data_IF_855977368380
#
_entry.id   IF_855977368380
#
_cell.length_a   1.000
_cell.length_b   1.000
_cell.length_c   1.000
_cell.angle_alpha   90.00
_cell.angle_beta   90.00
_cell.angle_gamma   90.00
#
_symmetry.space_group_name_H-M   'P 1'
#
loop_
_entity.id
_entity.type
_entity.pdbx_description
1 polymer ?
#
# COMPACT_ATOMS: atom_id res chain seq x y z
N UNK A 1 -23.98 -40.29 -52.42
CA UNK A 1 -23.00 -39.69 -53.40
C UNK A 1 -21.95 -39.40 -53.08
N UNK A 2 -20.36 -39.52 -53.08
CA UNK A 2 -19.49 -40.14 -54.19
C UNK A 2 -18.98 -38.80 -54.55
N UNK A 3 -17.98 -38.44 -53.99
CA UNK A 3 -16.32 -38.08 -55.16
C UNK A 3 -16.37 -37.55 -54.05
N UNK A 4 -14.37 -37.09 -53.87
CA UNK A 4 -13.23 -38.11 -53.81
C UNK A 4 -12.58 -37.26 -54.67
N UNK A 5 -11.42 -37.59 -54.29
CA UNK A 5 -9.90 -36.80 -55.22
C UNK A 5 -9.10 -35.86 -55.01
N UNK A 6 -7.70 -36.01 -53.53
CA UNK A 6 -6.84 -36.71 -54.11
C UNK A 6 -5.72 -35.68 -53.98
N UNK A 7 -4.87 -35.89 -53.37
CA UNK A 7 -3.59 -35.55 -52.95
C UNK A 7 -2.15 -35.02 -54.15
N UNK A 8 -1.30 -33.95 -53.86
CA UNK A 8 -0.07 -34.27 -54.72
C UNK A 8 1.16 -33.55 -53.94
N UNK A 9 1.92 -34.29 -53.55
CA UNK A 9 3.26 -34.09 -52.79
C UNK A 9 4.08 -33.57 -54.57
N UNK A 10 4.75 -32.77 -53.43
CA UNK A 10 6.36 -32.30 -53.94
C UNK A 10 7.36 -32.42 -53.22
N UNK A 11 7.77 -32.99 -53.05
CA UNK A 11 9.37 -33.67 -52.76
C UNK A 11 9.97 -32.64 -53.66
N UNK A 12 11.38 -31.83 -52.60
CA UNK A 12 12.70 -31.70 -53.97
C UNK A 12 13.53 -31.25 -52.78
N UNK A 13 14.52 -31.87 -52.30
CA UNK A 13 15.20 -32.09 -51.99
C UNK A 13 16.82 -31.27 -52.26
N UNK A 14 17.67 -31.45 -51.20
CA UNK A 14 19.17 -31.13 -51.22
C UNK A 14 19.70 -30.16 -52.06
N UNK A 15 21.05 -29.33 -51.16
CA UNK A 15 22.06 -29.37 -51.59
C UNK A 15 22.59 -29.01 -50.02
N UNK A 16 23.15 -29.53 -49.59
CA UNK A 16 24.88 -29.40 -48.50
C UNK A 16 25.90 -28.80 -49.44
N UNK A 17 25.86 -27.72 -48.70
CA UNK A 17 27.54 -27.01 -48.94
C UNK A 17 28.09 -26.72 -47.27
N UNK A 18 29.07 -27.80 -46.65
CA UNK A 18 30.02 -27.51 -45.50
C UNK A 18 30.86 -26.46 -45.77
N UNK A 19 31.04 -25.54 -45.44
CA UNK A 19 32.42 -24.84 -45.23
C UNK A 19 32.83 -24.87 -43.62
N UNK A 20 33.30 -25.48 -42.82
CA UNK A 20 34.00 -25.44 -41.87
C UNK A 20 35.21 -24.21 -42.10
N UNK A 21 35.41 -23.32 -41.32
CA UNK A 21 36.39 -22.39 -40.11
C UNK A 21 36.51 -21.49 -39.79
N UNK A 22 36.79 -21.46 -38.94
CA UNK A 22 37.17 -19.67 -38.23
C UNK A 22 36.45 -19.31 -36.57
N UNK A 23 37.12 -20.23 -36.01
CA UNK A 23 36.55 -19.67 -34.34
C UNK A 23 36.72 -18.34 -34.30
N UNK A 24 35.99 -17.40 -33.95
CA UNK A 24 35.83 -16.20 -33.31
C UNK A 24 34.72 -16.34 -32.05
N UNK A 25 35.72 -15.76 -30.89
CA UNK A 25 34.56 -15.74 -29.39
C UNK A 25 34.09 -14.11 -29.91
N UNK A 26 32.94 -14.12 -30.44
CA UNK A 26 31.78 -13.13 -30.61
C UNK A 26 31.01 -13.27 -29.66
N UNK A 27 31.36 -13.10 -28.26
CA UNK A 27 30.38 -12.22 -27.03
C UNK A 27 29.24 -12.13 -28.14
N UNK A 28 28.16 -12.57 -28.18
CA UNK A 28 26.72 -11.52 -28.88
C UNK A 28 26.19 -10.91 -27.49
N UNK A 29 27.03 -9.51 -27.98
CA UNK A 29 26.07 -8.35 -27.62
C UNK A 29 25.07 -8.16 -28.41
N UNK A 30 24.02 -8.65 -27.47
CA UNK A 30 22.46 -8.25 -28.04
C UNK A 30 22.28 -6.83 -28.35
N UNK A 31 22.76 -6.09 -29.43
CA UNK A 31 22.75 -4.55 -29.60
C UNK A 31 21.62 -3.89 -29.19
N UNK A 32 20.71 -4.69 -28.43
CA UNK A 32 18.72 -4.25 -28.63
C UNK A 32 18.69 -3.55 -27.36
N UNK A 33 17.65 -2.72 -27.01
CA UNK A 33 17.29 -2.11 -25.89
C UNK A 33 16.83 -3.50 -24.88
N UNK A 34 17.55 -2.98 -23.32
CA UNK A 34 16.89 -3.46 -22.43
C UNK A 34 15.76 -3.95 -22.40
N UNK A 35 14.68 -4.64 -22.32
CA UNK A 35 13.44 -4.23 -21.93
C UNK A 35 12.65 -5.02 -20.13
N UNK A 36 13.02 -4.04 -19.12
CA UNK A 36 12.34 -4.34 -18.10
C UNK A 36 10.78 -4.03 -17.69
N UNK A 37 10.49 -5.25 -16.95
CA UNK A 37 9.09 -5.17 -16.61
C UNK A 37 8.49 -4.34 -15.27
N UNK A 38 7.73 -3.55 -15.26
CA UNK A 38 7.34 -3.45 -13.69
C UNK A 38 5.92 -3.14 -13.74
N UNK A 39 5.85 -4.20 -12.40
CA UNK A 39 4.70 -4.25 -11.91
C UNK A 39 4.18 -2.86 -10.70
N UNK A 40 3.16 -2.34 -11.30
CA UNK A 40 2.82 -1.15 -9.78
C UNK A 40 1.71 -1.63 -9.54
N UNK A 41 1.35 -1.56 -8.21
CA UNK A 41 0.33 -1.78 -7.63
C UNK A 41 -0.72 -0.74 -7.24
N UNK A 42 -0.65 0.38 -7.48
CA UNK A 42 -1.21 1.54 -7.79
C UNK A 42 -2.75 1.93 -8.07
N UNK A 43 -3.40 2.94 -7.41
CA UNK A 43 -4.87 3.09 -8.52
C UNK A 43 -4.91 3.07 -9.75
N UNK A 44 -5.04 2.08 -10.55
CA UNK A 44 -5.30 2.59 -12.18
C UNK A 44 -5.52 4.26 -12.58
N UNK A 45 -6.68 4.51 -11.88
CA UNK A 45 -7.04 6.07 -12.51
C UNK A 45 -6.52 7.54 -11.81
N UNK A 46 -6.27 7.35 -10.35
CA UNK A 46 -5.88 8.16 -9.70
C UNK A 46 -4.20 8.58 -9.81
N UNK A 47 -2.86 7.59 -9.49
CA UNK A 47 -2.15 7.12 -9.42
C UNK A 47 -1.35 7.08 -10.92
N UNK A 48 -1.69 5.76 -11.58
CA UNK A 48 -0.98 4.89 -12.53
C UNK A 48 -0.46 6.38 -13.49
N UNK A 49 -1.65 7.06 -13.95
CA UNK A 49 -1.32 8.14 -15.56
C UNK A 49 0.07 9.02 -15.16
N UNK A 50 0.31 9.31 -13.41
CA UNK A 50 1.58 10.27 -13.19
C UNK A 50 2.94 8.76 -13.55
N UNK A 51 2.30 8.13 -13.13
CA UNK A 51 3.90 6.96 -13.34
C UNK A 51 3.92 6.79 -14.51
N UNK A 52 3.05 6.54 -15.44
CA UNK A 52 3.21 6.23 -16.52
C UNK A 52 3.96 7.24 -17.58
N UNK A 53 3.77 8.46 -16.75
CA UNK A 53 4.47 9.47 -17.87
C UNK A 53 6.16 9.73 -17.21
N UNK A 54 6.05 9.25 -15.97
CA UNK A 54 7.67 9.17 -15.58
C UNK A 54 8.17 8.17 -16.33
N UNK A 55 7.55 6.69 -16.88
CA UNK A 55 8.10 6.08 -17.22
C UNK A 55 8.63 6.33 -18.45
N UNK A 56 7.91 7.08 -19.40
CA UNK A 56 8.08 7.99 -20.94
C UNK A 56 9.36 8.96 -20.77
N UNK A 57 9.28 9.85 -19.24
CA UNK A 57 10.33 10.59 -19.45
C UNK A 57 11.80 9.80 -19.02
N UNK A 58 11.87 8.76 -18.58
CA UNK A 58 12.98 7.76 -17.73
C UNK A 58 13.53 7.36 -19.63
N UNK A 59 12.48 6.36 -20.29
CA UNK A 59 13.04 6.19 -21.68
C UNK A 59 13.79 7.00 -22.56
N UNK A 60 13.21 8.32 -22.17
CA UNK A 60 13.63 9.47 -23.56
C UNK A 60 15.32 10.28 -22.75
N UNK A 61 15.34 9.82 -21.69
CA UNK A 61 16.52 9.90 -20.77
C UNK A 61 17.81 8.41 -20.71
N UNK A 62 17.32 7.39 -21.08
CA UNK A 62 17.86 6.24 -21.45
C UNK A 62 17.20 5.12 -22.58
N UNK A 63 17.75 5.83 -23.52
CA UNK A 63 17.82 4.78 -25.08
C UNK A 63 17.97 3.34 -25.25
N UNK A 64 18.63 3.11 -24.38
CA UNK A 64 18.92 1.68 -24.03
C UNK A 64 18.37 1.08 -22.95
N UNK A 65 17.22 1.38 -22.49
CA UNK A 65 16.24 0.96 -21.77
C UNK A 65 14.88 1.20 -21.99
N UNK A 66 13.69 0.21 -22.09
CA UNK A 66 12.13 0.14 -22.16
C UNK A 66 11.82 -0.20 -20.93
N UNK A 67 10.55 0.05 -20.49
CA UNK A 67 9.82 -0.09 -19.37
C UNK A 67 8.39 -0.81 -19.51
N UNK A 68 8.09 -1.93 -19.62
CA UNK A 68 7.20 -2.34 -19.95
C UNK A 68 6.46 -2.20 -18.35
N UNK A 69 5.45 -1.18 -18.53
CA UNK A 69 4.36 -1.16 -17.43
C UNK A 69 3.13 -1.78 -17.74
N UNK A 70 2.77 -2.32 -16.11
CA UNK A 70 1.86 -3.18 -15.76
C UNK A 70 1.28 -2.75 -14.92
N UNK A 71 -0.20 -2.58 -14.37
CA UNK A 71 -0.94 -2.35 -13.53
C UNK A 71 -1.44 -3.45 -12.69
N UNK A 72 -1.43 -4.05 -12.04
CA UNK A 72 -1.75 -5.07 -11.09
C UNK A 72 -2.79 -4.67 -10.13
N UNK A 73 -3.57 -4.85 -9.87
CA UNK A 73 -4.57 -4.96 -8.40
C UNK A 73 -4.15 -4.73 -7.08
N UNK A 74 -3.59 -4.07 -6.41
CA UNK A 74 -3.12 -4.36 -5.16
C UNK A 74 -3.86 -5.52 -4.64
N UNK A 75 -5.13 -5.95 -4.33
CA UNK A 75 -5.53 -7.04 -3.39
C UNK A 75 -4.82 -8.34 -3.93
N UNK A 76 -4.31 -8.15 -5.28
CA UNK A 76 -3.84 -9.33 -6.13
C UNK A 76 -2.43 -9.77 -5.87
N UNK A 77 -2.09 -8.46 -6.13
CA UNK A 77 -0.32 -8.16 -6.26
C UNK A 77 0.50 -8.97 -5.46
N UNK A 78 0.57 -8.91 -4.26
CA UNK A 78 1.25 -9.84 -3.31
C UNK A 78 1.17 -11.53 -3.89
N UNK A 79 0.44 -12.07 -3.61
CA UNK A 79 -0.04 -13.58 -4.45
C UNK A 79 0.51 -13.79 -5.60
N UNK A 80 -0.08 -13.17 -6.32
CA UNK A 80 0.34 -12.82 -8.03
C UNK A 80 2.09 -13.12 -8.10
N UNK A 81 2.90 -11.84 -7.12
CA UNK A 81 4.08 -11.80 -7.10
C UNK A 81 4.54 -12.95 -6.90
N UNK A 82 4.78 -13.47 -5.62
CA UNK A 82 4.98 -14.93 -4.97
C UNK A 82 4.95 -15.72 -6.03
N UNK A 83 3.81 -16.14 -6.31
CA UNK A 83 3.44 -17.20 -7.36
C UNK A 83 4.84 -17.03 -8.98
N UNK A 84 4.38 -15.94 -9.17
CA UNK A 84 4.96 -15.94 -10.38
C UNK A 84 7.28 -15.90 -10.07
N UNK A 85 7.32 -15.61 -8.64
CA UNK A 85 8.67 -15.08 -8.53
C UNK A 85 9.53 -16.67 -8.40
N UNK A 86 8.80 -17.07 -7.74
CA UNK A 86 8.56 -18.82 -7.29
C UNK A 86 8.96 -19.90 -8.82
N UNK A 87 8.23 -18.97 -9.73
CA UNK A 87 8.36 -19.71 -10.87
C UNK A 87 9.19 -19.10 -12.68
N UNK A 88 9.61 -18.21 -11.79
CA UNK A 88 11.25 -17.34 -12.71
C UNK A 88 10.22 -16.28 -13.61
N UNK A 89 8.68 -16.19 -13.45
CA UNK A 89 7.65 -15.26 -14.16
C UNK A 89 7.59 -13.85 -13.55
N UNK A 90 8.28 -13.34 -12.50
CA UNK A 90 7.93 -12.06 -12.27
C UNK A 90 8.77 -10.95 -12.97
N UNK A 91 8.21 -9.92 -12.71
CA UNK A 91 8.82 -8.40 -13.28
C UNK A 91 9.84 -8.41 -12.57
N UNK A 92 10.83 -7.43 -13.29
CA UNK A 92 12.11 -7.11 -12.64
C UNK A 92 11.82 -5.81 -11.62
N UNK A 93 11.03 -5.27 -11.40
CA UNK A 93 10.62 -4.18 -10.71
C UNK A 93 9.08 -4.21 -10.25
N UNK A 94 8.91 -4.34 -8.59
CA UNK A 94 7.75 -4.20 -7.94
C UNK A 94 7.31 -3.49 -7.16
N UNK A 95 6.11 -2.42 -7.72
CA UNK A 95 6.26 -1.47 -6.29
C UNK A 95 5.22 -2.32 -5.20
N UNK A 96 6.61 -2.59 -4.02
CA UNK A 96 5.97 -3.16 -2.99
C UNK A 96 5.58 -2.56 -2.04
N UNK A 97 4.13 -3.21 -1.35
CA UNK A 97 4.08 -2.66 -0.45
C UNK A 97 5.03 -2.79 0.57
N UNK A 98 5.11 -2.14 1.97
CA UNK A 98 6.34 -2.26 2.91
C UNK A 98 6.18 -3.49 3.49
N UNK A 99 5.42 -3.63 3.88
CA UNK A 99 5.19 -4.94 5.18
C UNK A 99 5.18 -6.40 4.28
N UNK A 100 5.35 -6.56 2.79
CA UNK A 100 5.88 -7.11 1.93
C UNK A 100 7.51 -7.75 1.72
N UNK A 101 8.60 -6.51 2.38
CA UNK A 101 9.23 -6.68 2.31
C UNK A 101 10.35 -7.80 2.78
N UNK A 102 10.00 -7.90 4.25
CA UNK A 102 10.74 -9.46 4.80
C UNK A 102 10.64 -10.07 4.30
N UNK A 103 8.58 -10.72 3.71
CA UNK A 103 8.57 -11.99 2.79
C UNK A 103 9.47 -12.67 1.99
N UNK A 104 9.17 -11.26 1.27
CA UNK A 104 9.93 -11.52 0.04
C UNK A 104 11.53 -11.34 -0.12
N UNK A 105 12.11 -10.74 0.90
CA UNK A 105 13.46 -10.55 1.40
C UNK A 105 14.18 -12.40 1.94
N UNK A 106 13.33 -12.67 2.51
CA UNK A 106 13.60 -14.30 3.49
C UNK A 106 13.39 -15.24 2.31
N UNK A 107 12.64 -14.69 1.53
CA UNK A 107 12.56 -16.43 0.48
C UNK A 107 13.51 -15.68 -0.78
N UNK A 108 14.48 -14.94 -0.60
CA UNK A 108 15.70 -14.42 -1.48
C UNK A 108 14.81 -13.90 -3.48
N UNK A 109 13.75 -13.53 -2.69
CA UNK A 109 13.18 -13.39 -4.28
C UNK A 109 13.52 -11.18 -4.58
N UNK A 110 14.16 -10.29 -3.51
CA UNK A 110 14.23 -9.18 -3.78
C UNK A 110 15.79 -9.23 -3.98
N UNK A 111 16.56 -8.64 -4.39
CA UNK A 111 17.66 -8.37 -4.85
C UNK A 111 18.76 -7.27 -3.42
N UNK A 112 19.30 -7.20 -2.49
CA UNK A 112 19.85 -6.60 -1.52
C UNK A 112 20.57 -5.69 -2.77
N UNK A 113 20.06 -4.24 -2.00
CA UNK A 113 20.33 -3.10 -3.37
C UNK A 113 21.95 -1.97 -1.92
N UNK A 114 22.14 -2.68 -0.99
CA UNK A 114 23.11 -2.07 -0.28
C UNK A 114 24.54 -1.91 -1.52
N UNK A 115 25.06 -0.84 -2.00
CA UNK A 115 25.98 -0.40 -2.55
C UNK A 115 25.86 -0.27 -4.11
N UNK A 116 24.38 -0.71 -4.59
CA UNK A 116 24.33 -0.45 -5.52
C UNK A 116 23.69 1.13 -6.45
N UNK A 117 23.54 1.00 -7.48
CA UNK A 117 23.15 2.72 -7.88
C UNK A 117 21.88 2.89 -7.32
N UNK A 118 20.91 2.04 -7.04
CA UNK A 118 19.45 2.34 -6.33
C UNK A 118 19.19 3.34 -5.15
N UNK A 119 20.55 3.03 -4.74
CA UNK A 119 20.90 3.63 -3.14
C UNK A 119 22.05 4.53 -2.80
N UNK A 120 22.36 5.51 -4.03
CA UNK A 120 23.55 6.36 -4.15
C UNK A 120 23.38 7.36 -3.69
N UNK A 121 22.03 7.99 -2.83
CA UNK A 121 21.67 9.26 -2.49
C UNK A 121 21.00 8.25 -0.85
N UNK A 122 21.16 7.22 -0.58
CA UNK A 122 20.26 6.59 0.30
C UNK A 122 20.42 7.76 1.79
N UNK A 123 21.06 8.39 2.05
CA UNK A 123 21.04 10.21 3.06
C UNK A 123 20.02 10.69 2.62
N UNK A 124 19.41 10.98 1.92
CA UNK A 124 18.33 11.67 1.91
C UNK A 124 17.22 11.50 2.24
N UNK A 125 17.03 10.03 1.91
CA UNK A 125 15.81 9.42 2.67
C UNK A 125 15.25 9.50 3.60
N UNK A 126 13.96 9.41 4.17
CA UNK A 126 13.61 9.63 5.59
C UNK A 126 14.50 8.35 6.43
N UNK A 127 14.96 8.50 7.69
CA UNK A 127 15.74 7.51 8.15
C UNK A 127 14.66 5.87 8.92
N UNK A 128 13.94 6.71 9.19
CA UNK A 128 12.85 4.99 9.93
C UNK A 128 12.37 4.77 8.34
N UNK A 129 12.01 5.15 7.18
CA UNK A 129 11.54 4.30 6.16
C UNK A 129 12.60 3.23 5.10
N UNK A 130 13.98 4.06 5.50
CA UNK A 130 15.00 3.00 5.24
C UNK A 130 15.43 1.40 5.93
N UNK A 131 14.93 1.85 7.35
CA UNK A 131 14.79 1.00 8.04
C UNK A 131 13.33 -0.24 7.76
N UNK A 132 12.52 0.68 7.82
CA UNK A 132 11.73 -0.27 6.90
C UNK A 132 12.07 -1.27 5.94
N UNK A 133 12.80 -0.60 5.00
CA UNK A 133 12.83 -1.80 3.57
C UNK A 133 13.91 -2.61 4.46
N UNK A 134 14.35 -2.69 5.07
CA UNK A 134 15.66 -4.06 5.43
C UNK A 134 14.80 -5.04 6.18
N UNK A 135 15.16 -6.55 6.01
CA UNK A 135 15.25 -7.33 6.50
C UNK A 135 16.93 -7.84 6.80
N UNK A 136 17.44 -8.17 7.65
CA UNK A 136 18.63 -9.20 8.53
C UNK A 136 19.85 -8.03 8.15
N UNK A 137 19.32 -6.85 8.32
CA UNK A 137 20.14 -5.55 8.17
C UNK A 137 20.73 -5.35 6.98
N UNK A 138 20.20 -5.96 5.76
CA UNK A 138 20.06 -5.33 4.46
C UNK A 138 18.91 -4.74 3.68
N UNK A 139 19.06 -3.57 2.84
CA UNK A 139 18.18 -3.14 2.39
C UNK A 139 17.60 -3.72 1.09
N UNK A 140 16.07 -4.03 0.89
CA UNK A 140 15.52 -4.68 -0.28
C UNK A 140 14.35 -3.57 -1.18
N UNK A 141 14.25 -2.32 -0.85
CA UNK A 141 14.02 -1.74 -1.84
C UNK A 141 13.93 -0.26 -1.04
N UNK A 142 13.93 0.95 -2.40
CA UNK A 142 14.03 2.04 -2.06
C UNK A 142 12.71 2.77 -1.56
N UNK A 143 12.25 3.50 -0.82
CA UNK A 143 11.14 4.27 -0.60
C UNK A 143 10.56 5.26 -1.12
N UNK A 144 9.76 4.82 -1.87
CA UNK A 144 9.06 5.20 -2.96
C UNK A 144 7.61 6.46 -2.84
N UNK A 145 6.87 5.61 -1.81
CA UNK A 145 5.69 6.59 -1.20
C UNK A 145 5.69 6.17 0.27
N UNK A 146 5.12 6.95 1.27
CA UNK A 146 4.99 7.07 2.60
C UNK A 146 3.60 7.33 2.62
N UNK A 147 3.04 6.53 3.67
CA UNK A 147 1.77 6.87 4.15
C UNK A 147 1.61 6.86 5.43
N UNK A 148 0.18 6.66 6.17
CA UNK A 148 -0.29 6.31 7.24
C UNK A 148 -2.09 6.95 7.74
N UNK A 149 -2.79 6.22 8.32
CA UNK A 149 -4.01 6.31 8.35
C UNK A 149 -4.68 8.00 9.35
N UNK A 150 -4.99 8.60 8.90
CA UNK A 150 -5.65 10.14 9.46
C UNK A 150 -7.57 9.93 9.89
N UNK A 151 -7.91 10.65 10.38
CA UNK A 151 -9.45 11.24 10.64
C UNK A 151 -9.48 12.21 9.62
N UNK A 152 -9.69 11.93 8.46
CA UNK A 152 -10.10 12.75 7.23
C UNK A 152 -12.02 13.46 7.38
N UNK A 153 -11.90 14.93 7.18
CA UNK A 153 -13.63 14.94 7.51
C UNK A 153 -13.55 15.53 7.12
N UNK A 154 -15.16 16.95 6.73
CA UNK A 154 -15.95 17.91 6.32
C UNK A 154 -15.58 19.16 7.02
N UNK A 155 -14.79 19.90 6.68
CA UNK A 155 -14.84 20.69 8.05
C UNK A 155 -16.10 21.86 7.76
N UNK A 156 -17.14 21.63 6.28
CA UNK A 156 -17.93 22.35 6.89
C UNK A 156 -19.44 22.12 6.87
N UNK A 157 -19.49 20.70 7.13
CA UNK A 157 -19.95 19.60 8.21
C UNK A 157 -19.95 19.59 9.39
N UNK A 158 -18.83 20.02 9.65
CA UNK A 158 -18.10 20.02 11.47
C UNK A 158 -18.59 21.57 11.79
N UNK A 159 -18.04 22.67 11.21
CA UNK A 159 -18.71 23.67 11.23
C UNK A 159 -20.22 23.79 11.79
N UNK A 160 -20.85 23.71 10.76
CA UNK A 160 -22.28 23.59 10.74
C UNK A 160 -23.13 23.07 11.99
N UNK A 161 -22.37 21.90 12.35
CA UNK A 161 -22.68 21.11 13.75
C UNK A 161 -22.29 22.09 14.82
N UNK A 162 -21.23 22.77 15.03
CA UNK A 162 -20.24 23.67 16.06
C UNK A 162 -19.43 22.53 16.28
N UNK A 163 -19.08 21.92 16.00
CA UNK A 163 -18.27 20.67 16.84
C UNK A 163 -16.32 20.69 15.97
N UNK A 164 -15.91 20.77 16.32
CA UNK A 164 -14.21 20.64 16.32
C UNK A 164 -13.58 19.50 15.89
N UNK A 165 -12.65 18.77 15.02
CA UNK A 165 -11.96 17.58 15.34
C UNK A 165 -11.77 16.97 16.63
N UNK A 166 -12.48 15.47 16.50
CA UNK A 166 -11.99 14.64 17.64
C UNK A 166 -10.88 14.48 17.76
N UNK A 167 -10.51 14.53 19.14
CA UNK A 167 -9.21 13.85 19.86
C UNK A 167 -9.34 12.63 20.47
N UNK A 168 -10.55 11.96 20.89
CA UNK A 168 -10.81 10.47 21.18
C UNK A 168 -11.73 10.17 20.32
N UNK A 169 -11.82 8.79 20.70
CA UNK A 169 -12.86 8.10 19.93
C UNK A 169 -14.57 8.34 20.87
N UNK A 170 -14.23 8.98 22.05
CA UNK A 170 -15.27 9.27 22.86
C UNK A 170 -16.05 10.80 22.12
N UNK A 171 -15.04 11.32 22.01
CA UNK A 171 -15.30 12.98 20.99
C UNK A 171 -15.80 12.40 19.73
N UNK A 172 -15.39 11.82 18.67
CA UNK A 172 -15.74 11.19 17.47
C UNK A 172 -17.23 11.09 17.65
N UNK A 173 -17.77 9.87 18.94
CA UNK A 173 -19.09 9.82 18.81
C UNK A 173 -19.89 11.09 19.43
N UNK A 174 -19.49 11.68 20.23
CA UNK A 174 -20.18 12.99 20.56
C UNK A 174 -20.49 13.99 19.19
N UNK A 175 -19.05 13.81 18.92
CA UNK A 175 -19.32 14.76 17.15
C UNK A 175 -20.31 14.35 16.49
N UNK A 176 -20.01 12.74 15.94
CA UNK A 176 -20.68 12.61 15.06
C UNK A 176 -22.39 12.32 15.41
N UNK A 177 -22.67 12.44 16.54
CA UNK A 177 -24.07 12.35 17.31
C UNK A 177 -24.60 13.82 16.75
N UNK A 178 -23.69 14.94 17.36
CA UNK A 178 -24.46 16.35 17.01
C UNK A 178 -23.68 16.26 15.60
N UNK A 179 -23.82 16.14 14.55
CA UNK A 179 -23.33 15.86 13.14
C UNK A 179 -24.81 15.47 12.51
N UNK A 180 -25.03 14.41 12.82
CA UNK A 180 -26.57 13.86 12.89
C UNK A 180 -28.03 14.78 13.15
N UNK A 181 -27.67 14.61 14.20
CA UNK A 181 -29.05 15.85 15.34
C UNK A 181 -29.20 17.13 14.23
N UNK A 182 -27.73 17.65 13.75
CA UNK A 182 -27.96 19.14 13.29
C UNK A 182 -27.83 19.21 11.86
N UNK A 183 -27.51 18.11 10.90
CA UNK A 183 -27.30 17.90 9.60
C UNK A 183 -27.83 17.05 8.60
N UNK A 184 -28.40 15.84 9.70
CA UNK A 184 -29.41 14.87 9.44
C UNK A 184 -27.90 13.76 8.52
N UNK A 185 -26.93 14.57 8.20
CA UNK A 185 -25.72 13.33 8.45
C UNK A 185 -24.61 12.78 8.91
N UNK A 186 -24.33 11.02 8.94
CA UNK A 186 -24.03 10.34 9.83
C UNK A 186 -22.46 10.99 10.13
N UNK A 187 -22.29 11.36 11.09
CA UNK A 187 -20.77 11.61 11.39
C UNK A 187 -19.63 11.48 10.98
N UNK A 188 -19.95 10.19 11.24
CA UNK A 188 -18.25 9.39 11.02
C UNK A 188 -19.25 7.59 10.30
N UNK A 189 -18.17 7.10 9.54
CA UNK A 189 -18.17 5.63 8.87
C UNK A 189 -17.11 5.00 8.75
N UNK A 190 -17.20 4.24 9.43
CA UNK A 190 -15.97 3.47 9.86
C UNK A 190 -15.34 2.03 8.48
N UNK A 191 -14.45 1.66 8.65
CA UNK A 191 -13.98 0.30 7.78
C UNK A 191 -14.37 -1.08 8.67
N UNK A 192 -14.38 -2.30 7.96
CA UNK A 192 -14.21 -3.60 8.65
C UNK A 192 -13.17 -4.08 8.47
N UNK A 193 -12.16 -3.41 7.52
CA UNK A 193 -10.69 -4.23 7.43
C UNK A 193 -9.78 -4.04 8.66
N UNK A 194 -9.02 -4.90 8.75
CA UNK A 194 -8.15 -4.90 10.05
C UNK A 194 -7.02 -3.96 9.97
N UNK A 195 -6.63 -3.53 8.48
CA UNK A 195 -5.53 -2.10 8.61
C UNK A 195 -5.63 -0.85 8.93
N UNK A 196 -7.45 -0.63 9.04
CA UNK A 196 -7.96 0.74 10.00
C UNK A 196 -8.12 0.33 11.44
N UNK A 197 -8.58 -0.89 11.53
CA UNK A 197 -8.53 -1.27 13.13
C UNK A 197 -7.65 -1.35 13.97
N UNK A 198 -6.24 -1.51 13.07
CA UNK A 198 -5.29 -1.60 14.02
C UNK A 198 -4.35 0.06 14.18
N UNK A 199 -5.64 0.80 13.95
CA UNK A 199 -5.22 2.10 14.53
C UNK A 199 -5.85 1.93 16.53
N UNK A 200 -6.87 1.10 16.82
CA UNK A 200 -7.50 1.49 17.64
C UNK A 200 -6.83 0.19 18.53
N UNK A 201 -6.17 -0.52 18.20
CA UNK A 201 -4.97 -1.40 18.69
C UNK A 201 -3.99 -0.59 19.25
N UNK A 202 -3.13 0.35 18.82
CA UNK A 202 -2.07 1.53 18.71
C UNK A 202 -2.48 2.45 20.10
N UNK A 203 -3.86 3.06 19.92
CA UNK A 203 -4.69 3.45 20.97
C UNK A 203 -4.80 3.15 22.24
N UNK A 204 -4.26 1.95 22.30
CA UNK A 204 -4.37 1.37 23.83
C UNK A 204 -3.21 0.41 24.05
N UNK A 205 -2.19 0.61 22.95
CA UNK A 205 -0.88 0.45 23.35
C UNK A 205 -0.67 -1.03 23.37
N UNK A 206 -1.44 -1.74 21.96
CA UNK A 206 -1.71 -2.79 21.94
C UNK A 206 -0.83 -3.45 20.22
N UNK A 207 -0.68 -4.73 19.93
CA UNK A 207 -0.76 -4.88 18.37
C UNK A 207 -1.05 -6.01 18.09
N UNK A 208 -1.36 -6.89 17.36
CA UNK A 208 -1.77 -8.42 17.10
C UNK A 208 -0.90 -9.40 16.97
N UNK A 209 0.59 -8.51 16.98
CA UNK A 209 1.22 -9.68 17.55
C UNK A 209 2.40 -8.83 18.82
N UNK A 210 3.29 -9.55 19.57
CA UNK A 210 4.75 -8.84 20.15
C UNK A 210 5.80 -10.08 19.54
N UNK A 211 6.42 -9.26 18.62
CA UNK A 211 7.48 -10.00 17.91
C UNK A 211 8.95 -10.17 18.68
N UNK A 212 8.94 -9.71 19.37
CA UNK A 212 10.67 -9.48 20.66
C UNK A 212 10.12 -10.33 21.51
N UNK A 213 8.98 -10.58 22.19
CA UNK A 213 8.14 -11.86 23.07
C UNK A 213 7.91 -13.06 22.28
N UNK A 214 7.53 -12.75 21.17
CA UNK A 214 6.75 -14.08 20.31
C UNK A 214 5.68 -14.51 20.94
N UNK A 215 5.42 -13.60 21.00
CA UNK A 215 3.75 -13.69 21.89
C UNK A 215 2.59 -13.16 20.29
N UNK A 216 1.49 -14.16 20.44
CA UNK A 216 0.10 -13.36 19.71
C UNK A 216 -0.63 -12.20 20.64
N UNK A 217 -0.83 -11.73 20.57
CA UNK A 217 -1.78 -10.20 21.23
C UNK A 217 -3.07 -9.96 21.16
N UNK A 218 -3.82 -10.32 20.05
CA UNK A 218 -4.58 -9.88 19.41
C UNK A 218 -5.82 -10.56 20.44
N UNK A 219 -5.59 -10.99 21.24
CA UNK A 219 -6.86 -11.02 22.31
C UNK A 219 -6.13 -10.99 23.87
N UNK A 220 -5.22 -10.11 24.07
CA UNK A 220 -4.54 -9.10 25.03
C UNK A 220 -6.03 -8.53 26.04
N UNK A 221 -6.11 -8.04 26.50
CA UNK A 221 -6.86 -7.30 27.23
C UNK A 221 -6.82 -5.69 26.79
N UNK A 222 -5.58 -5.47 26.51
CA UNK A 222 -5.62 -4.16 25.83
C UNK A 222 -6.05 -3.89 23.95
N UNK A 223 -6.04 -4.98 23.28
CA UNK A 223 -6.21 -5.51 22.06
C UNK A 223 -7.82 -5.52 21.71
N UNK A 224 -8.10 -6.24 23.17
CA UNK A 224 -10.18 -6.51 23.03
C UNK A 224 -10.46 -4.90 23.20
N UNK A 225 -10.17 -4.41 24.24
CA UNK A 225 -10.50 -2.74 24.46
C UNK A 225 -10.10 -1.87 23.16
N UNK A 226 -9.28 -2.64 22.43
CA UNK A 226 -9.55 -1.15 21.48
C UNK A 226 -10.52 -2.22 20.12
N UNK A 227 -10.06 -3.24 20.03
CA UNK A 227 -11.33 -3.81 18.89
C UNK A 227 -12.74 -3.38 19.51
N UNK A 228 -13.01 -3.53 20.99
CA UNK A 228 -14.43 -3.11 21.51
C UNK A 228 -14.67 -1.52 21.02
N UNK A 229 -13.75 -0.88 20.99
CA UNK A 229 -13.79 0.56 20.98
C UNK A 229 -14.34 0.69 19.39
N UNK A 230 -13.70 -0.17 18.19
CA UNK A 230 -14.12 -0.27 16.70
C UNK A 230 -15.19 -0.48 16.99
N UNK A 231 -15.70 -2.03 17.62
CA UNK A 231 -17.22 -2.14 17.16
C UNK A 231 -18.18 -1.34 17.12
N UNK A 232 -17.90 -0.57 18.71
CA UNK A 232 -19.22 0.63 19.17
C UNK A 232 -19.15 1.80 18.16
N UNK A 233 -18.20 1.68 17.28
CA UNK A 233 -18.17 2.33 15.95
C UNK A 233 -19.11 2.54 14.94
N UNK A 234 -20.06 1.22 14.99
CA UNK A 234 -20.94 1.03 13.98
C UNK A 234 -22.59 0.67 14.40
N UNK A 235 -23.14 1.69 15.58
CA UNK A 235 -24.44 2.09 16.42
C UNK A 235 -25.52 2.53 15.45
N UNK A 236 -25.28 2.72 14.11
CA UNK A 236 -26.18 3.66 13.39
C UNK A 236 -27.06 4.96 14.30
N UNK A 237 -26.39 5.48 14.99
CA UNK A 237 -27.15 6.56 15.90
C UNK A 237 -26.17 7.68 15.42
N UNK A 238 -26.17 7.78 14.24
CA UNK A 238 -24.87 9.22 13.70
C UNK A 238 -23.04 8.37 13.88
N UNK A 239 -23.59 7.30 13.82
CA UNK A 239 -22.16 6.36 13.59
C UNK A 239 -23.01 5.63 12.12
N UNK A 240 -22.48 5.25 10.95
CA UNK A 240 -22.86 4.26 9.70
C UNK A 240 -22.81 3.22 10.94
N UNK A 241 -23.75 2.37 10.70
CA UNK A 241 -23.37 0.72 10.68
C UNK A 241 -22.51 0.30 9.73
N UNK A 242 -21.89 -0.58 10.25
CA UNK A 242 -20.88 -1.44 9.52
C UNK A 242 -21.49 -1.83 7.64
N UNK A 243 -20.80 -1.72 6.86
CA UNK A 243 -20.84 -2.41 5.73
C UNK A 243 -20.03 -3.65 5.15
N UNK A 244 -20.79 -4.88 5.49
CA UNK A 244 -20.24 -5.88 4.96
C UNK A 244 -20.19 -6.58 3.66
N UNK A 245 -20.28 -5.44 2.79
CA UNK A 245 -20.06 -6.29 1.34
C UNK A 245 -18.81 -5.93 0.49
N UNK A 246 -18.48 -6.39 -0.22
CA UNK A 246 -17.53 -6.73 -1.34
C UNK A 246 -17.31 -4.98 -1.48
N UNK A 247 -18.28 -4.56 -1.89
CA UNK A 247 -17.93 -3.02 -2.36
C UNK A 247 -17.93 -1.76 -1.08
N UNK A 248 -17.75 -2.03 0.15
CA UNK A 248 -17.67 -1.57 1.27
C UNK A 248 -17.01 -0.50 0.93
N UNK A 249 -15.36 -0.40 0.93
CA UNK A 249 -14.35 0.31 0.44
C UNK A 249 -14.63 1.23 -0.42
N UNK A 250 -15.06 1.23 -1.56
CA UNK A 250 -15.88 2.33 -2.47
C UNK A 250 -17.04 2.95 -2.13
N UNK A 251 -17.97 2.21 -1.41
CA UNK A 251 -19.09 3.05 -0.56
C UNK A 251 -19.09 3.90 0.40
N UNK A 252 -17.78 3.63 1.17
CA UNK A 252 -17.36 4.70 1.92
C UNK A 252 -16.67 5.87 1.34
N UNK A 253 -16.00 5.80 0.51
CA UNK A 253 -15.31 6.90 -0.29
C UNK A 253 -16.43 7.90 -1.41
N UNK A 254 -17.55 6.76 -1.63
CA UNK A 254 -18.34 7.41 -2.21
C UNK A 254 -19.43 8.65 -1.83
N UNK A 255 -19.55 8.41 -0.36
CA UNK A 255 -20.39 8.10 0.62
C UNK A 255 -19.64 10.05 1.08
N UNK A 256 -18.24 10.06 1.29
CA UNK A 256 -17.04 10.91 1.91
C UNK A 256 -17.01 12.13 0.88
N UNK A 257 -16.91 11.96 -0.22
CA UNK A 257 -16.71 13.05 -1.70
C UNK A 257 -17.75 13.45 -1.71
N UNK A 258 -18.90 12.79 -1.74
CA UNK A 258 -20.36 13.34 -1.86
C UNK A 258 -21.21 14.04 -0.42
N UNK A 259 -20.36 14.54 0.56
CA UNK A 259 -20.30 15.02 2.16
C UNK A 259 -21.85 13.93 2.55
N UNK A 260 -22.31 12.42 1.76
CA UNK A 260 -23.07 12.27 2.88
C UNK A 260 -22.84 10.92 4.20
N UNK A 261 -21.25 11.66 4.61
CA UNK A 261 -20.48 10.88 5.58
C UNK A 261 -20.00 12.14 6.15
N UNK A 262 -19.72 12.76 7.23
CA UNK A 262 -18.91 13.61 7.63
C UNK A 262 -17.30 13.50 7.74
N UNK A 263 -16.73 12.18 8.45
CA UNK A 263 -15.80 11.90 8.40
C UNK A 263 -15.88 10.55 8.53
N UNK A 264 -14.56 10.10 7.97
CA UNK A 264 -13.72 8.63 7.40
C UNK A 264 -12.29 8.89 8.29
N UNK A 265 -11.73 6.99 8.14
CA UNK A 265 -10.46 7.01 8.46
C UNK A 265 -10.02 6.79 6.92
N UNK A 266 -8.95 7.59 6.65
CA UNK A 266 -8.56 7.15 5.32
C UNK A 266 -6.91 7.57 5.04
N UNK A 267 -6.37 7.29 4.20
CA UNK A 267 -4.96 7.45 3.85
C UNK A 267 -4.56 8.36 2.88
N UNK A 268 -3.90 8.65 2.55
CA UNK A 268 -3.03 10.08 1.46
C UNK A 268 -3.86 9.47 -0.37
N UNK A 269 -3.78 8.55 -0.32
CA UNK A 269 -3.93 7.82 -1.69
C UNK A 269 -5.29 8.09 -2.14
N UNK A 270 -6.05 8.90 -1.87
CA UNK A 270 -7.70 9.15 -1.66
C UNK A 270 -7.64 10.48 -2.08
N UNK A 271 -7.25 11.07 -1.34
CA UNK A 271 -7.33 12.58 -1.97
C UNK A 271 -7.25 13.30 -3.06
N UNK A 272 -6.32 12.62 -4.14
CA UNK A 272 -6.83 12.87 -5.29
C UNK A 272 -8.25 12.86 -6.00
N UNK A 273 -8.92 11.92 -5.26
CA UNK A 273 -10.34 11.12 -5.50
C UNK A 273 -11.38 12.02 -4.84
N UNK A 274 -10.81 12.43 -3.55
CA UNK A 274 -11.61 13.44 -2.87
C UNK A 274 -11.92 15.28 -3.11
N UNK A 275 -10.96 15.14 -3.85
CA UNK A 275 -10.94 16.75 -4.75
C UNK A 275 -11.67 16.82 -5.99
N UNK A 276 -11.86 15.76 -6.31
CA UNK A 276 -13.16 15.34 -7.56
C UNK A 276 -14.24 15.28 -7.25
N UNK A 277 -14.40 14.91 -6.25
CA UNK A 277 -16.19 15.02 -5.32
C UNK A 277 -16.76 16.00 -5.08
N UNK A 278 -17.98 16.39 -4.71
CA UNK A 278 -18.85 17.53 -5.14
C UNK A 278 -18.40 18.30 -3.43
N UNK A 279 -18.40 17.32 -2.47
CA UNK A 279 -18.15 18.35 -1.17
C UNK A 279 -16.57 18.64 -1.11
N UNK A 280 -15.90 18.37 -1.83
CA UNK A 280 -14.27 19.02 -1.60
C UNK A 280 -13.74 19.66 -2.83
N UNK A 281 -14.48 20.09 -3.97
CA UNK A 281 -14.10 21.17 -4.66
C UNK A 281 -13.58 22.47 -4.03
N UNK A 282 -13.90 22.65 -3.02
CA UNK A 282 -12.88 23.24 -2.41
C UNK A 282 -11.73 23.09 -1.74
N UNK A 283 -10.43 22.35 -2.00
CA UNK A 283 -9.51 21.82 -1.17
C UNK A 283 -9.22 22.21 0.25
N UNK A 284 -9.88 23.53 0.52
CA UNK A 284 -9.96 23.52 1.94
C UNK A 284 -11.05 23.30 2.91
N UNK A 285 -12.10 22.91 2.41
CA UNK A 285 -12.85 22.28 3.08
C UNK A 285 -12.08 20.87 3.88
N UNK A 286 -11.19 20.15 3.22
CA UNK A 286 -10.56 19.09 3.78
C UNK A 286 -9.83 19.13 4.74
N UNK A 287 -10.80 18.33 6.13
CA UNK A 287 -9.97 18.76 7.23
C UNK A 287 -9.10 17.05 7.51
N UNK A 288 -7.77 17.52 7.79
CA UNK A 288 -7.28 16.03 8.16
C UNK A 288 -6.50 16.26 10.00
N UNK A 289 -6.69 15.20 10.36
CA UNK A 289 -6.17 14.99 11.88
C UNK A 289 -5.77 13.81 12.06
N UNK A 290 -4.92 13.54 12.76
CA UNK A 290 -4.52 12.26 13.94
C UNK A 290 -5.96 11.65 13.77
N UNK A 291 -5.79 10.08 13.92
CA UNK A 291 -6.60 8.98 14.27
C UNK A 291 -6.74 9.57 16.06
N UNK A 292 -7.99 9.69 16.25
CA UNK A 292 -8.38 9.53 17.71
C UNK A 292 -7.68 8.61 18.12
N UNK A 293 -7.44 9.46 19.89
CA UNK A 293 -6.34 8.61 20.93
C UNK A 293 -7.54 7.85 21.75
N UNK A 294 -7.27 6.27 21.68
CA UNK A 294 -7.52 5.83 22.62
C UNK A 294 -7.10 5.93 24.34
N UNK A 295 -7.30 4.69 25.10
CA UNK A 295 -7.02 5.48 27.04
C UNK A 295 -5.94 5.41 27.24
N UNK A 296 -4.97 5.21 26.26
CA UNK A 296 -3.24 5.86 26.84
C UNK A 296 -2.84 6.96 26.71
N UNK A 297 -4.11 8.03 26.06
CA UNK A 297 -4.03 9.33 26.20
C UNK A 297 -2.94 9.43 24.24
N UNK A 298 -2.82 8.60 23.53
CA UNK A 298 -1.75 8.60 22.48
C UNK A 298 -2.62 8.21 21.05
N UNK A 299 -2.61 8.94 20.14
CA UNK A 299 -2.73 8.50 18.99
C UNK A 299 -1.60 7.34 18.22
N UNK A 300 -2.78 6.40 17.60
CA UNK A 300 -1.76 5.65 16.67
C UNK A 300 -2.09 5.32 15.26
N UNK A 301 -1.43 5.29 14.04
CA UNK A 301 -1.88 4.33 12.88
C UNK A 301 -0.52 3.61 12.22
N UNK A 302 -1.20 2.67 11.72
CA UNK A 302 -0.08 2.04 10.79
C UNK A 302 0.55 3.01 10.08
N UNK A 303 2.50 2.75 9.53
CA UNK A 303 2.78 3.46 8.88
C UNK A 303 2.71 2.68 7.34
N UNK A 304 2.17 3.03 6.60
CA UNK A 304 2.45 2.50 4.95
C UNK A 304 3.00 2.90 4.04
N UNK A 305 2.92 2.52 3.00
CA UNK A 305 3.59 3.09 1.53
C UNK A 305 4.21 1.74 0.76
N UNK A 306 5.12 2.32 0.09
CA UNK A 306 5.50 1.37 -1.21
C UNK A 306 7.36 1.61 -1.34
N UNK A 307 7.69 0.81 -1.09
CA UNK A 307 8.84 0.36 -2.20
C UNK A 307 8.82 0.12 -3.41
N UNK A 308 10.13 0.71 -4.16
CA UNK A 308 10.52 -0.63 -5.43
C UNK A 308 11.59 -0.78 -5.28
N UNK A 309 11.44 -2.24 -5.14
CA UNK A 309 11.66 -3.41 -5.42
C UNK A 309 12.92 -4.44 -6.32
N UNK A 310 14.04 -4.44 -6.86
CA UNK A 310 13.83 -5.23 -7.51
C UNK A 310 14.23 -7.01 -7.55
N UNK A 311 13.90 -8.18 -8.40
CA UNK A 311 13.62 -9.27 -8.96
C UNK A 311 14.97 -9.73 -8.69
N UNK A 312 15.32 -10.67 -7.36
CA UNK A 312 17.01 -11.19 -7.77
C UNK A 312 16.91 -12.59 -8.72
N UNK A 313 15.53 -13.22 -9.44
CA UNK A 313 16.04 -13.47 -10.42
C UNK A 313 16.09 -13.33 -12.03
N UNK A 314 15.63 -12.29 -12.01
CA UNK A 314 16.24 -11.25 -12.95
C UNK A 314 17.70 -11.70 -14.02
N UNK A 315 18.31 -11.41 -15.05
CA UNK A 315 19.55 -11.41 -14.93
C UNK A 315 20.50 -10.04 -15.03
N UNK A 316 21.57 -9.97 -15.04
CA UNK A 316 22.18 -8.72 -14.72
C UNK A 316 21.96 -7.69 -15.79
N UNK A 317 21.69 -7.96 -16.66
CA UNK A 317 21.65 -6.60 -17.62
C UNK A 317 19.81 -6.14 -16.95
N UNK A 318 18.98 -7.03 -17.17
CA UNK A 318 18.05 -6.44 -16.41
C UNK A 318 17.99 -6.40 -15.20
N UNK A 319 19.01 -6.57 -14.14
CA UNK A 319 19.23 -5.90 -12.75
C UNK A 319 19.84 -4.73 -12.98
N UNK A 320 20.75 -4.35 -13.81
CA UNK A 320 21.03 -3.43 -14.00
C UNK A 320 20.60 -2.21 -14.55
N UNK A 321 19.82 -2.36 -15.45
CA UNK A 321 18.54 -1.36 -16.14
C UNK A 321 17.16 -1.26 -15.10
N UNK A 322 17.10 -1.94 -14.10
CA UNK A 322 16.35 -1.93 -13.05
C UNK A 322 16.69 -1.25 -11.88
N UNK A 323 17.86 -1.18 -11.42
CA UNK A 323 18.29 -0.62 -10.75
C UNK A 323 18.29 1.09 -10.89
N UNK A 324 19.01 1.39 -12.49
CA UNK A 324 18.94 2.42 -13.25
C UNK A 324 17.66 3.47 -12.74
N UNK A 325 16.52 2.24 -13.40
CA UNK A 325 14.83 2.71 -13.41
C UNK A 325 14.47 3.07 -11.52
N UNK A 326 15.35 2.30 -10.56
CA UNK A 326 14.72 2.42 -9.29
C UNK A 326 15.39 3.99 -8.67
N UNK A 327 16.14 4.01 -9.01
CA UNK A 327 17.24 5.45 -8.97
C UNK A 327 16.29 6.91 -9.34
N UNK A 328 16.07 6.53 -10.81
CA UNK A 328 15.28 7.71 -11.02
C UNK A 328 13.91 7.77 -10.75
N UNK A 329 13.32 6.77 -10.52
CA UNK A 329 11.68 6.83 -10.00
C UNK A 329 11.78 7.58 -8.54
N UNK A 330 12.88 6.94 -7.66
CA UNK A 330 12.90 7.51 -6.41
C UNK A 330 14.09 9.08 -6.16
N UNK A 331 14.41 9.39 -7.27
CA UNK A 331 14.81 10.74 -7.27
C UNK A 331 13.98 12.02 -6.71
N UNK A 332 14.34 12.71 -6.15
CA UNK A 332 13.82 14.30 -5.31
C UNK A 332 12.98 14.79 -6.80
N UNK A 333 13.10 15.24 -7.76
CA UNK A 333 12.18 15.35 -8.94
C UNK A 333 11.18 14.62 -9.43
N UNK A 334 11.25 12.95 -9.45
CA UNK A 334 10.16 12.44 -9.53
C UNK A 334 9.05 12.00 -8.11
N UNK A 335 9.61 11.94 -6.76
CA UNK A 335 9.06 12.59 -5.67
C UNK A 335 8.01 13.57 -5.34
N UNK A 336 8.58 14.35 -5.72
CA UNK A 336 8.16 15.74 -5.75
C UNK A 336 6.95 15.85 -7.10
N UNK A 337 7.56 15.32 -8.55
CA UNK A 337 5.96 15.16 -9.22
C UNK A 337 4.67 14.08 -8.81
N UNK A 338 5.31 13.02 -8.31
CA UNK A 338 3.98 12.02 -7.83
C UNK A 338 3.42 13.45 -6.59
N UNK A 339 4.22 13.38 -5.50
CA UNK A 339 3.61 14.08 -4.73
C UNK A 339 2.31 15.38 -5.18
N UNK A 340 2.76 16.22 -5.84
CA UNK A 340 1.80 17.13 -6.16
C UNK A 340 0.69 16.34 -7.58
N UNK A 341 1.27 15.04 -8.21
CA UNK A 341 0.41 15.23 -9.27
C UNK A 341 -0.85 13.90 -8.30
N UNK A 342 -0.58 12.94 -7.47
CA UNK A 342 -0.73 11.52 -6.67
C UNK A 342 -1.48 12.13 -5.58
N UNK A 343 -1.17 13.47 -5.02
CA UNK A 343 -0.96 13.80 -3.57
C UNK A 343 -0.66 12.70 -2.61
N UNK A 344 0.32 11.98 -2.88
CA UNK A 344 0.99 10.65 -1.67
C UNK A 344 2.12 11.83 -1.01
N UNK A 345 3.11 11.05 -0.39
CA UNK A 345 4.00 11.79 0.89
C UNK A 345 5.20 11.27 0.28
N UNK A 346 5.92 12.34 -0.13
CA UNK A 346 7.76 11.92 -0.43
C UNK A 346 8.73 11.32 0.49
N UNK A 347 9.27 10.56 0.41
CA UNK A 347 10.10 9.65 0.94
C UNK A 347 11.37 10.04 1.62
N UNK A 348 11.40 11.20 0.81
CA UNK A 348 13.22 12.07 0.99
C UNK A 348 12.43 13.77 1.27
N UNK A 349 13.41 14.27 1.87
CA UNK A 349 13.06 15.74 2.65
C UNK A 349 13.36 16.77 1.80
N UNK A 350 14.06 16.17 0.81
CA UNK A 350 14.69 17.35 -0.74
C UNK A 350 13.51 17.16 -1.50
N UNK A 351 12.44 16.01 -1.45
CA UNK A 351 11.29 16.62 -2.49
C UNK A 351 10.01 17.14 -1.78
N UNK A 352 10.53 17.56 -0.80
CA UNK A 352 9.37 18.69 0.38
C UNK A 352 9.80 19.92 -0.73
N UNK A 353 9.45 20.52 -1.48
CA UNK A 353 9.47 21.58 -1.85
C UNK A 353 8.34 22.90 -1.24
N UNK A 354 8.43 23.62 -1.97
CA UNK A 354 7.63 24.82 -1.50
C UNK A 354 6.55 24.53 -1.88
N UNK A 355 6.14 23.76 -3.21
CA UNK A 355 5.33 23.46 -4.14
C UNK A 355 4.15 22.60 -3.23
N UNK A 356 5.23 21.26 -3.37
CA UNK A 356 4.72 20.02 -2.22
C UNK A 356 4.02 20.65 -0.77
N UNK A 357 4.88 21.66 0.09
CA UNK A 357 4.23 22.30 1.18
C UNK A 357 3.25 23.02 1.36
N UNK A 358 3.05 23.28 0.28
CA UNK A 358 1.92 24.49 0.16
C UNK A 358 0.57 23.41 -0.35
N UNK A 359 0.91 22.02 -0.54
CA UNK A 359 -0.96 21.59 -0.63
C UNK A 359 -1.25 21.13 0.65
N UNK A 360 -3.03 21.64 0.53
CA UNK A 360 -3.02 21.28 1.82
C UNK A 360 -3.25 19.50 1.99
N UNK A 361 -3.28 18.92 1.69
CA UNK A 361 -3.61 17.18 1.46
C UNK A 361 -2.67 16.99 2.24
N UNK A 362 -1.08 17.44 0.98
CA UNK A 362 -0.19 16.92 1.87
C UNK A 362 0.40 17.18 3.01
N UNK A 363 0.14 19.01 2.97
CA UNK A 363 0.91 19.22 4.56
C UNK A 363 0.02 18.69 6.16
N UNK A 364 -2.00 18.55 5.78
CA UNK A 364 -2.40 17.67 6.85
C UNK A 364 -1.91 16.27 6.82
N UNK A 365 -1.01 15.28 6.12
CA UNK A 365 -0.98 13.98 6.10
C UNK A 365 0.65 14.24 7.27
N UNK A 366 1.32 15.62 6.03
CA UNK A 366 2.76 15.30 7.23
C UNK A 366 2.71 15.66 8.71
N UNK A 367 1.96 16.30 9.39
CA UNK A 367 1.54 16.82 10.39
C UNK A 367 1.39 15.72 10.96
N UNK A 368 0.33 14.61 10.65
CA UNK A 368 0.06 13.18 11.32
C UNK A 368 0.92 11.87 10.91
N UNK A 369 2.13 12.12 10.64
CA UNK A 369 3.03 11.26 10.30
C UNK A 369 4.01 10.99 11.51
N UNK A 370 3.98 12.13 12.42
CA UNK A 370 4.41 11.75 13.61
C UNK A 370 3.78 10.83 14.37
N UNK A 371 2.71 10.40 14.43
CA UNK A 371 2.10 9.69 15.50
C UNK A 371 1.94 8.34 14.51
N UNK A 372 2.79 8.18 13.09
CA UNK A 372 2.27 6.81 12.52
C UNK A 372 3.70 5.96 13.52
N UNK A 373 3.12 4.59 13.36
CA UNK A 373 3.90 3.69 14.36
C UNK A 373 4.34 2.68 13.08
N UNK A 374 5.96 2.08 12.94
CA UNK A 374 6.36 0.89 12.32
C UNK A 374 5.70 -0.02 12.33
N UNK A 375 5.25 -1.18 11.59
CA UNK A 375 4.92 -1.80 11.22
C UNK A 375 5.75 -3.05 12.07
N UNK A 376 5.76 -4.29 12.59
CA UNK A 376 6.68 -4.87 12.60
C UNK A 376 7.32 -5.81 10.97
N UNK A 377 9.44 -5.87 11.26
CA UNK A 377 9.57 -6.28 10.21
C UNK A 377 9.66 -8.65 10.43
N UNK A 378 8.23 -8.73 10.69
CA UNK A 378 7.72 -9.94 10.82
C UNK A 378 7.94 -10.61 9.13
N UNK A 379 8.48 -11.23 8.48
CA UNK A 379 7.80 -11.98 7.26
C UNK A 379 6.35 -12.56 6.76
N UNK A 380 5.90 -12.98 8.35
CA UNK A 380 4.66 -13.65 7.83
C UNK A 380 3.58 -12.51 8.25
N UNK A 381 3.82 -11.29 9.02
CA UNK A 381 2.98 -10.26 9.80
C UNK A 381 1.84 -9.83 8.45
N UNK A 382 2.16 -9.65 7.16
CA UNK A 382 1.45 -9.37 5.66
C UNK A 382 0.34 -10.47 5.99
N UNK A 383 0.81 -11.58 6.23
CA UNK A 383 -0.38 -12.83 6.21
C UNK A 383 -1.30 -13.20 7.62
N UNK A 384 -1.26 -11.93 8.50
CA UNK A 384 -1.78 -11.99 9.66
C UNK A 384 -3.54 -11.11 9.22
N UNK A 385 -3.19 -10.25 8.14
CA UNK A 385 -4.78 -9.46 7.73
C UNK A 385 -5.55 -10.45 7.49
N UNK A 386 -5.53 -11.19 6.93
CA UNK A 386 -6.41 -11.95 5.95
C UNK A 386 -7.59 -12.59 6.85
N UNK A 387 -7.08 -13.46 8.14
CA UNK A 387 -7.49 -14.35 9.16
C UNK A 387 -8.21 -12.82 10.03
N UNK A 388 -8.03 -11.74 10.37
CA UNK A 388 -8.20 -10.33 10.96
C UNK A 388 -9.35 -9.79 10.16
N UNK A 389 -9.12 -9.75 9.38
CA UNK A 389 -10.22 -9.08 8.39
C UNK A 389 -11.48 -10.24 8.01
N UNK A 390 -11.25 -11.71 8.23
CA UNK A 390 -12.14 -12.02 8.41
C UNK A 390 -13.44 -11.94 9.34
N UNK A 391 -12.63 -12.27 10.52
CA UNK A 391 -13.43 -12.16 11.93
C UNK A 391 -13.70 -10.92 11.91
N UNK A 392 -13.17 -9.59 11.82
CA UNK A 392 -13.51 -8.62 11.99
C UNK A 392 -14.69 -8.15 11.25
N UNK A 393 -14.82 -8.76 10.03
CA UNK A 393 -15.83 -8.87 9.04
C UNK A 393 -17.25 -9.45 9.65
N UNK A 394 -17.12 -10.46 10.18
CA UNK A 394 -18.43 -11.49 11.26
C UNK A 394 -19.28 -10.71 12.63
N UNK A 395 -17.37 -10.11 13.28
CA UNK A 395 -18.00 -9.39 14.40
C UNK A 395 -18.55 -7.87 13.87
N UNK A 396 -18.03 -7.40 13.17
CA UNK A 396 -19.16 -5.79 12.81
C UNK A 396 -20.14 -6.52 12.31
N UNK A 397 -20.65 -7.85 11.49
CA UNK A 397 -21.98 -8.16 11.23
C UNK A 397 -22.49 -8.74 11.82
N UNK A 398 -22.11 -8.79 13.46
CA UNK A 398 -23.21 -9.33 14.61
C UNK A 398 -23.15 -10.64 14.40
N UNK A 399 -22.01 -11.06 13.47
CA UNK A 399 -22.56 -12.79 13.43
C UNK A 399 -21.78 -14.02 14.30
N UNK A 400 -20.96 -13.33 15.19
CA UNK A 400 -19.77 -13.85 16.40
C UNK A 400 -19.68 -12.54 17.24
N UNK A 401 -19.55 -12.75 18.57
CA UNK A 401 -18.86 -12.11 19.58
C UNK A 401 -17.82 -11.69 19.32
N UNK A 402 -17.53 -10.39 20.27
CA UNK A 402 -15.65 -10.18 19.96
C UNK A 402 -14.88 -11.26 20.79
N UNK A 403 -15.36 -11.51 21.34
CA UNK A 403 -14.23 -12.84 22.05
C UNK A 403 -14.03 -13.97 21.15
N UNK A 404 -15.54 -14.58 20.68
CA UNK A 404 -14.99 -15.41 19.62
C UNK A 404 -14.79 -15.00 18.63
N UNK A 405 -14.53 -13.97 17.86
CA UNK A 405 -13.81 -13.48 16.76
C UNK A 405 -12.58 -13.40 16.87
N UNK A 406 -12.37 -12.91 18.00
CA UNK A 406 -10.82 -12.77 17.94
C UNK A 406 -10.41 -14.07 18.44
N UNK A 407 -10.53 -14.55 19.59
CA UNK A 407 -10.34 -16.16 19.57
C UNK A 407 -10.12 -16.94 17.98
N UNK A 408 -11.00 -16.70 17.40
CA UNK A 408 -10.53 -17.49 15.64
C UNK A 408 -9.77 -17.13 14.91
N UNK A 409 -9.60 -15.54 15.40
CA UNK A 409 -8.45 -15.23 14.56
C UNK A 409 -6.96 -15.70 15.11
N UNK A 410 -6.97 -15.46 16.31
CA UNK A 410 -5.52 -15.80 17.55
C UNK A 410 -5.42 -17.67 16.70
N UNK A 411 -6.26 -18.51 16.89
CA UNK A 411 -5.89 -19.34 16.51
C UNK A 411 -5.83 -19.84 14.93
N UNK A 412 -6.14 -18.96 14.37
CA UNK A 412 -5.79 -18.79 12.44
C UNK A 412 -4.62 -18.16 12.63
N UNK A 413 -4.16 -17.10 12.88
CA UNK A 413 -2.59 -16.33 13.21
C UNK A 413 -1.34 -17.55 13.59
N UNK A 414 -2.30 -18.12 14.65
CA UNK A 414 -0.91 -19.11 15.54
C UNK A 414 -0.38 -20.28 14.55
N UNK A 415 -1.18 -20.49 13.14
CA UNK A 415 -0.89 -21.19 12.03
C UNK A 415 0.27 -20.70 11.30
N UNK A 416 0.25 -19.62 10.83
CA UNK A 416 1.20 -18.61 9.90
C UNK A 416 2.50 -18.27 10.98
N UNK A 417 2.61 -18.01 12.21
CA UNK A 417 3.51 -17.60 13.09
C UNK A 417 3.45 -19.13 14.52
N UNK A 418 4.44 -20.56 14.20
CA UNK A 418 3.89 -21.56 14.63
C UNK A 418 5.12 -21.36 15.99
N UNK A 419 5.77 -20.46 16.18
CA UNK A 419 6.95 -20.38 16.86
C UNK A 419 6.37 -19.28 18.05
N UNK A 420 5.40 -18.49 18.25
CA UNK A 420 4.79 -17.69 18.86
C UNK A 420 3.62 -18.14 19.69
N UNK A 421 3.93 -17.83 20.98
CA UNK A 421 2.75 -18.42 22.08
C UNK A 421 1.74 -17.30 21.70
N UNK A 422 0.59 -18.02 22.48
CA UNK A 422 -0.76 -17.39 22.57
C UNK A 422 -1.12 -16.69 23.47
#
# INVERSE_FOLDING_TARGET
MRRGIAATALVASLALAATACGGDDSSDSSDGPVTITWWDTSNATNEAPTYQALVKEFEAANKGIKVKYVNVPFDQAQNKFDTAAGSKGAPDVLRSEVGWTPAFAKKGFFLPLDGTEALTEQDKFKTNLIEQAKYEGKTYGVPFTTDTLALVYNKALFEKAGVEAPKTWDDLKKAAATIKAKTGVDGYWGSTQAYYAQSFLYGEGADTVDVDAKKITVTSPAAKKGYATWQSLFDGKGLHKADTTADAYAHIQEAFVNGKVASIIQGPWEITNFYKGSAFKDKQNLGIATVPAGSTGKAGAPTGGHNLSVYAGSDEAHQKAALKFVNFMTSAKAQETIALKNNTLPTRDDAYTAKVKADPGIAGYQTVLSAAQPRPALPEYSSLWGPLDDELLKIAGGKVSLDEGLGNAETAIAKLVPDFSK
#
